data_IF_938419260643
#
_entry.id   IF_938419260643
#
_cell.length_a   1.000
_cell.length_b   1.000
_cell.length_c   1.000
_cell.angle_alpha   90.00
_cell.angle_beta   90.00
_cell.angle_gamma   90.00
#
_symmetry.space_group_name_H-M   'P 1'
#
loop_
_entity.id
_entity.type
_entity.pdbx_description
1 polymer ?
#
# COMPACT_ATOMS: atom_id res chain seq x y z
N UNK A 1 13.44 2.30 4.21
CA UNK A 1 12.96 3.87 4.55
C UNK A 1 13.54 4.14 6.01
N UNK A 2 13.77 4.74 5.99
CA UNK A 2 14.05 5.44 7.81
C UNK A 2 12.97 7.32 7.97
N UNK A 3 12.07 7.06 8.56
CA UNK A 3 11.69 8.15 8.98
C UNK A 3 11.21 8.74 10.00
N UNK A 4 11.77 9.70 10.84
CA UNK A 4 11.53 10.16 12.10
C UNK A 4 12.44 8.52 12.89
N UNK A 5 11.54 8.27 13.90
CA UNK A 5 11.84 7.11 14.91
C UNK A 5 11.64 5.74 14.43
N UNK A 6 11.55 5.66 12.74
CA UNK A 6 10.89 4.46 11.97
C UNK A 6 11.08 4.10 11.08
N UNK A 7 11.67 2.44 10.93
CA UNK A 7 11.78 2.04 9.79
C UNK A 7 11.15 1.51 9.06
N UNK A 8 10.65 1.49 7.75
CA UNK A 8 9.50 1.03 7.31
C UNK A 8 10.72 -0.20 5.87
N UNK A 9 9.66 -1.16 6.00
CA UNK A 9 10.60 -2.37 5.25
C UNK A 9 9.23 -2.82 3.93
N UNK A 10 9.33 -3.43 3.10
CA UNK A 10 8.25 -3.65 2.08
C UNK A 10 9.00 -5.32 2.58
N UNK A 11 7.67 -6.48 3.00
CA UNK A 11 8.26 -7.96 2.22
C UNK A 11 6.46 -8.41 1.90
N UNK A 12 6.78 -9.35 1.41
CA UNK A 12 6.06 -9.47 0.08
C UNK A 12 5.84 -11.15 -0.07
N UNK A 13 4.14 -11.45 0.12
CA UNK A 13 3.71 -12.75 0.34
C UNK A 13 3.27 -13.47 -1.13
N UNK A 14 3.79 -14.32 -1.89
CA UNK A 14 3.05 -14.69 -2.74
C UNK A 14 1.42 -15.59 -2.87
N UNK A 15 0.96 -14.98 -4.21
CA UNK A 15 -0.46 -15.33 -3.87
C UNK A 15 -0.64 -16.81 -5.66
N UNK A 16 -0.33 -17.79 -5.04
CA UNK A 16 -0.62 -18.86 -6.30
C UNK A 16 -1.90 -19.35 -6.07
N UNK A 17 -2.55 -19.26 -7.86
CA UNK A 17 -3.98 -19.51 -8.22
C UNK A 17 -3.79 -21.69 -8.16
N UNK A 18 -4.89 -21.98 -8.28
CA UNK A 18 -4.79 -23.37 -8.08
C UNK A 18 -4.24 -24.64 -8.25
N UNK A 19 -3.84 -24.12 -9.55
CA UNK A 19 -2.54 -24.70 -10.24
C UNK A 19 -1.14 -24.47 -9.41
N UNK A 20 -0.91 -23.70 -9.01
CA UNK A 20 0.36 -23.57 -8.16
C UNK A 20 1.02 -22.38 -9.03
N UNK A 21 0.43 -21.96 -9.79
CA UNK A 21 1.09 -20.83 -10.82
C UNK A 21 1.68 -19.62 -9.96
N UNK A 22 2.45 -18.97 -9.60
CA UNK A 22 3.08 -17.58 -9.36
C UNK A 22 1.53 -16.75 -9.95
N UNK A 23 1.19 -16.24 -9.33
CA UNK A 23 0.08 -14.86 -10.16
C UNK A 23 0.30 -13.49 -8.80
N UNK A 24 0.21 -13.42 -8.09
CA UNK A 24 0.71 -12.53 -7.48
C UNK A 24 1.71 -12.35 -6.45
N UNK A 25 1.95 -11.13 -5.87
CA UNK A 25 2.45 -10.87 -4.78
C UNK A 25 1.80 -9.40 -3.42
N UNK A 26 1.56 -9.76 -2.89
CA UNK A 26 1.01 -9.14 -1.39
C UNK A 26 2.53 -8.66 -0.43
N UNK A 27 1.86 -7.34 -0.52
CA UNK A 27 3.13 -6.30 -0.52
C UNK A 27 2.53 -6.09 1.17
N UNK A 28 3.25 -6.25 1.76
CA UNK A 28 2.82 -6.37 3.84
C UNK A 28 4.09 -4.96 4.15
N UNK A 29 3.29 -4.19 5.26
CA UNK A 29 4.46 -3.11 5.55
C UNK A 29 5.15 -3.84 6.54
N UNK A 30 6.53 -3.62 7.18
CA UNK A 30 7.13 -4.00 8.21
C UNK A 30 7.27 -2.46 8.64
N UNK A 31 7.06 -2.64 10.16
CA UNK A 31 7.77 -1.25 10.64
C UNK A 31 8.10 -1.44 11.82
N UNK A 32 9.33 -0.98 12.08
CA UNK A 32 10.23 -0.69 13.36
C UNK A 32 10.61 0.62 13.91
N UNK A 33 10.76 0.41 15.72
CA UNK A 33 11.26 1.61 15.82
C UNK A 33 13.29 1.57 15.54
N UNK A 34 13.58 2.80 15.55
CA UNK A 34 15.22 2.70 15.16
C UNK A 34 16.35 1.62 16.14
N UNK A 35 14.91 1.48 17.78
CA UNK A 35 15.80 0.37 18.44
C UNK A 35 15.54 -0.85 18.09
N UNK A 36 14.90 -1.03 16.91
CA UNK A 36 14.71 -2.36 16.27
C UNK A 36 13.47 -3.15 17.18
N UNK A 37 12.26 -2.68 17.59
CA UNK A 37 10.85 -2.88 18.19
C UNK A 37 10.01 -3.10 17.02
N UNK A 38 9.46 -4.08 16.71
CA UNK A 38 8.43 -4.39 15.77
C UNK A 38 7.20 -3.71 16.24
N UNK A 39 6.41 -2.66 15.27
CA UNK A 39 5.10 -2.32 15.56
C UNK A 39 3.92 -2.89 14.22
N UNK A 40 3.16 -2.76 14.56
CA UNK A 40 2.69 -3.94 13.85
C UNK A 40 1.49 -2.47 13.05
N UNK A 41 1.67 -2.65 11.91
CA UNK A 41 0.82 -1.94 10.73
C UNK A 41 -0.79 -1.17 11.27
N UNK A 42 -1.32 -2.06 11.43
CA UNK A 42 -2.51 -2.12 12.33
C UNK A 42 -2.72 -1.04 13.56
N UNK A 43 -1.83 -0.93 14.26
CA UNK A 43 -1.99 -0.41 15.60
C UNK A 43 -1.09 0.85 15.10
N UNK A 44 -0.17 0.86 14.24
CA UNK A 44 0.52 2.11 13.80
C UNK A 44 -0.43 3.33 13.03
N UNK A 45 -1.00 2.57 12.12
CA UNK A 45 -2.44 3.71 11.71
C UNK A 45 -3.52 4.13 12.09
N UNK A 46 -4.18 3.10 12.89
CA UNK A 46 -4.91 3.64 14.33
C UNK A 46 -4.74 4.21 15.43
N UNK A 47 -3.44 4.54 15.92
CA UNK A 47 -2.78 5.54 16.73
C UNK A 47 -3.06 7.20 16.39
N UNK A 48 -3.90 7.44 17.30
CA UNK A 48 -4.39 9.15 17.15
C UNK A 48 -3.30 9.76 17.98
N UNK A 49 -2.62 9.26 18.68
CA UNK A 49 -1.64 10.34 18.79
C UNK A 49 -0.42 10.53 17.50
N UNK A 50 -1.16 10.21 16.26
CA UNK A 50 -0.07 10.52 15.02
C UNK A 50 -1.07 11.67 14.61
N UNK A 51 -0.62 12.77 14.04
CA UNK A 51 -1.36 13.53 12.99
C UNK A 51 -1.70 12.44 11.83
N UNK A 52 -3.13 13.38 11.27
CA UNK A 52 -3.97 12.54 10.12
C UNK A 52 -2.90 12.87 8.57
N UNK A 53 -2.23 13.58 8.70
CA UNK A 53 -1.25 14.01 7.43
C UNK A 53 0.07 13.20 7.60
N UNK A 54 0.57 13.39 8.31
CA UNK A 54 1.25 12.03 8.62
C UNK A 54 0.91 10.72 8.64
N UNK A 55 0.15 9.96 8.88
CA UNK A 55 -0.60 8.79 8.58
C UNK A 55 -0.18 8.64 7.36
N UNK A 56 -1.61 9.38 6.76
CA UNK A 56 -1.62 9.32 5.19
C UNK A 56 -0.37 9.57 4.21
N UNK A 57 0.72 10.44 4.66
CA UNK A 57 1.88 10.13 4.17
C UNK A 57 3.00 8.79 4.41
N UNK A 58 2.51 8.81 5.46
CA UNK A 58 2.90 7.04 5.60
C UNK A 58 2.66 5.76 4.51
N UNK A 59 1.28 6.07 4.83
CA UNK A 59 0.76 5.29 3.84
C UNK A 59 0.53 5.32 2.28
N UNK A 60 1.04 6.76 1.86
CA UNK A 60 1.50 6.66 0.45
C UNK A 60 3.08 6.11 0.20
N UNK A 61 3.73 6.30 1.11
CA UNK A 61 5.34 6.57 1.01
C UNK A 61 5.85 4.69 1.33
N UNK A 62 4.81 4.06 1.83
CA UNK A 62 4.52 2.19 2.27
C UNK A 62 4.16 1.77 0.48
N UNK A 63 3.81 2.13 0.30
CA UNK A 63 3.06 2.38 -1.17
C UNK A 63 4.21 2.41 -2.29
N UNK A 64 4.87 3.43 -2.38
CA UNK A 64 5.86 4.09 -2.88
C UNK A 64 7.16 2.81 -2.83
N UNK A 65 7.27 2.87 -1.99
CA UNK A 65 8.44 1.66 -1.58
C UNK A 65 8.03 0.53 -2.08
N UNK A 66 7.11 -0.26 -1.53
CA UNK A 66 6.22 -1.21 -2.30
C UNK A 66 6.57 -1.34 -4.01
N UNK A 67 5.69 -0.70 -4.17
CA UNK A 67 5.71 -0.09 -6.36
C UNK A 67 6.91 -0.73 -6.70
N UNK A 68 8.34 0.12 -6.18
CA UNK A 68 9.26 -0.44 -6.58
C UNK A 68 10.47 -0.88 -6.47
N UNK A 69 10.02 -1.48 -5.04
CA UNK A 69 10.79 -2.86 -4.66
C UNK A 69 10.53 -3.95 -5.53
N UNK A 70 9.13 -4.36 -5.78
CA UNK A 70 8.45 -5.16 -7.00
C UNK A 70 8.86 -5.32 -8.39
N UNK A 71 9.20 -3.69 -8.72
CA UNK A 71 9.33 -3.06 -9.71
C UNK A 71 10.82 -3.68 -10.14
N UNK A 72 11.66 -3.81 -9.21
CA UNK A 72 13.10 -4.33 -9.74
C UNK A 72 12.80 -5.58 -9.77
N UNK A 73 12.02 -6.92 -9.84
CA UNK A 73 11.90 -7.87 -10.00
C UNK A 73 10.74 -8.52 -10.49
N UNK A 74 10.13 -8.08 -10.61
CA UNK A 74 8.44 -8.51 -11.37
C UNK A 74 7.61 -7.56 -12.48
N UNK A 75 8.58 -6.38 -12.65
CA UNK A 75 7.76 -5.16 -13.52
C UNK A 75 7.77 -5.96 -15.26
N UNK A 76 6.58 -6.66 -16.14
CA UNK A 76 6.34 -7.04 -17.16
C UNK A 76 6.37 -8.47 -17.35
N UNK A 77 6.12 -9.00 -16.34
CA UNK A 77 6.17 -10.68 -15.52
C UNK A 77 5.38 -10.92 -15.92
N UNK A 78 3.90 -10.10 -15.66
CA UNK A 78 2.66 -11.27 -15.74
C UNK A 78 2.17 -10.94 -13.74
N UNK A 79 3.12 -11.51 -13.15
CA UNK A 79 2.71 -11.73 -11.93
C UNK A 79 1.80 -10.06 -11.36
N UNK A 80 0.90 -9.86 -10.72
CA UNK A 80 0.40 -8.40 -9.90
C UNK A 80 0.87 -8.39 -8.49
N UNK A 81 0.96 -7.26 -8.32
CA UNK A 81 1.44 -6.42 -7.09
C UNK A 81 0.18 -6.30 -6.58
N UNK A 82 -0.59 -6.75 -5.54
CA UNK A 82 -1.04 -6.61 -4.47
C UNK A 82 -1.18 -5.73 -3.15
N UNK A 83 -1.36 -4.58 -2.97
CA UNK A 83 -1.50 -3.35 -2.22
C UNK A 83 -2.67 -2.97 -1.20
N UNK A 84 -2.57 -3.05 0.44
CA UNK A 84 -3.21 -2.80 1.23
C UNK A 84 -3.02 -1.57 0.90
N UNK A 85 -4.60 -0.51 0.99
CA UNK A 85 -5.24 0.48 1.00
C UNK A 85 -6.30 0.55 2.27
N UNK A 86 -5.77 1.96 3.07
CA UNK A 86 -7.41 2.55 3.95
C UNK A 86 -8.28 3.11 3.67
N UNK A 87 -9.51 2.82 3.59
CA UNK A 87 -10.44 3.74 2.73
C UNK A 87 -10.45 5.58 2.48
N UNK A 88 -10.20 5.93 3.50
CA UNK A 88 -9.86 7.31 3.33
C UNK A 88 -8.48 7.28 2.18
N UNK A 89 -7.30 6.76 2.15
CA UNK A 89 -6.48 6.86 1.42
C UNK A 89 -7.12 6.62 0.37
N UNK A 90 -7.56 5.93 0.09
CA UNK A 90 -8.11 5.40 -1.69
C UNK A 90 -9.46 6.59 -2.01
N UNK A 91 -9.90 7.43 -1.24
CA UNK A 91 -10.80 8.67 -1.74
C UNK A 91 -9.96 9.96 -2.06
N UNK A 92 -8.50 10.12 -1.41
CA UNK A 92 -7.24 10.84 -2.23
C UNK A 92 -6.73 10.40 -3.13
N UNK A 93 -6.89 9.22 -3.09
CA UNK A 93 -6.30 8.83 -4.74
C UNK A 93 -7.24 9.03 -5.64
N UNK A 94 -8.54 8.16 -5.75
CA UNK A 94 -9.82 8.38 -6.49
C UNK A 94 -9.84 9.83 -6.73
N UNK A 95 -9.76 10.80 -5.83
CA UNK A 95 -9.78 12.37 -5.79
C UNK A 95 -8.27 13.16 -6.91
N UNK A 96 -7.41 12.48 -6.67
CA UNK A 96 -6.35 12.64 -7.39
C UNK A 96 -5.94 11.85 -8.53
N UNK A 97 -6.69 10.68 -9.04
CA UNK A 97 -6.78 9.95 -10.04
C UNK A 97 -8.16 10.73 -10.96
N UNK A 98 -8.72 11.52 -10.87
CA UNK A 98 -9.23 12.23 -12.04
C UNK A 98 -8.75 12.26 -13.08
N UNK A 99 -9.43 11.58 -13.65
CA UNK A 99 -9.62 11.11 -15.47
C UNK A 99 -7.95 11.82 -16.15
N UNK A 100 -7.34 11.43 -16.19
CA UNK A 100 -5.87 11.30 -17.82
C UNK A 100 -4.87 10.53 -16.77
N UNK A 101 -4.33 9.69 -17.88
CA UNK A 101 -2.81 9.42 -17.47
C UNK A 101 -1.59 10.55 -16.80
N UNK A 102 -2.21 11.89 -16.63
CA UNK A 102 -1.63 12.34 -15.20
C UNK A 102 -1.27 12.31 -14.18
N UNK A 103 -2.02 11.69 -13.46
CA UNK A 103 -2.34 11.06 -12.04
C UNK A 103 -1.22 10.59 -11.80
N UNK A 104 -0.05 11.15 -10.55
CA UNK A 104 0.97 10.76 -9.91
C UNK A 104 1.41 9.68 -10.05
N UNK A 105 0.30 8.31 -9.32
CA UNK A 105 0.56 7.26 -9.10
C UNK A 105 1.06 6.57 -10.74
N UNK A 106 -0.07 6.95 -11.50
CA UNK A 106 0.36 6.25 -13.04
C UNK A 106 1.79 6.40 -13.71
N UNK A 107 2.02 8.25 -13.62
CA UNK A 107 3.37 8.04 -14.02
C UNK A 107 4.49 7.78 -13.52
N UNK A 108 4.26 7.36 -11.91
CA UNK A 108 5.01 6.75 -11.09
C UNK A 108 5.12 4.51 -11.48
N UNK A 109 4.05 4.53 -11.71
CA UNK A 109 3.73 3.27 -12.95
C UNK A 109 4.73 2.91 -13.84
N UNK A 110 4.44 3.94 -14.67
CA UNK A 110 5.24 3.83 -15.97
C UNK A 110 6.55 4.28 -15.92
N UNK A 111 7.00 5.20 -15.30
CA UNK A 111 8.43 5.33 -14.90
C UNK A 111 9.24 3.97 -14.15
N UNK A 112 8.77 2.71 -14.05
CA UNK A 112 9.02 1.77 -13.29
C UNK A 112 8.81 0.81 -14.34
N UNK A 113 7.91 0.68 -15.51
CA UNK A 113 7.59 -0.29 -16.54
C UNK A 113 6.53 -1.17 -16.35
N UNK A 114 5.68 -0.60 -15.54
CA UNK A 114 4.97 -1.56 -15.17
C UNK A 114 3.35 -0.32 -15.22
N UNK A 115 2.46 -1.93 -15.78
CA UNK A 115 0.89 -0.87 -15.91
C UNK A 115 -0.05 -0.68 -15.30
N UNK A 116 -0.68 -0.04 -15.29
CA UNK A 116 -1.92 -0.26 -14.30
C UNK A 116 -2.74 -1.08 -13.82
N UNK A 117 -2.61 -2.50 -14.76
CA UNK A 117 -3.57 -3.45 -14.56
C UNK A 117 -2.16 -4.56 -13.76
N UNK A 118 -0.89 -4.05 -13.60
CA UNK A 118 -0.19 -5.07 -12.67
C UNK A 118 -0.12 -4.15 -11.16
N UNK A 119 -1.28 -3.95 -10.93
CA UNK A 119 -0.82 -3.39 -9.54
C UNK A 119 -2.93 -3.53 -9.35
N UNK A 120 -2.92 -4.49 -7.99
CA UNK A 120 -4.47 -4.77 -7.67
C UNK A 120 -4.53 -3.79 -6.19
N UNK A 121 -5.56 -2.95 -5.65
CA UNK A 121 -5.41 -2.00 -4.45
C UNK A 121 -6.93 -3.33 -3.39
N UNK A 122 -6.24 -3.25 -2.70
CA UNK A 122 -7.11 -4.27 -1.07
C UNK A 122 -7.54 -3.20 -0.17
N UNK A 123 -8.69 -3.09 -0.20
CA UNK A 123 -9.18 -1.98 0.46
C UNK A 123 -8.98 -3.14 1.82
N UNK A 124 -8.73 -2.44 3.04
CA UNK A 124 -8.81 -2.98 4.12
C UNK A 124 -10.40 -2.92 4.84
N UNK A 125 -10.91 -3.57 5.01
CA UNK A 125 -12.24 -3.48 6.00
C UNK A 125 -12.26 -3.02 7.67
N UNK A 126 -12.38 -1.82 7.51
CA UNK A 126 -12.32 -1.36 8.90
C UNK A 126 -13.94 -1.21 9.26
N UNK A 127 -13.38 -1.65 10.88
CA UNK A 127 -14.91 -1.22 12.09
C UNK A 127 -15.72 -0.47 11.39
N UNK A 128 -16.97 -0.29 11.27
CA UNK A 128 -17.57 1.02 10.97
C UNK A 128 -18.34 1.05 12.71
N UNK A 129 -18.00 1.87 13.79
CA UNK A 129 -18.52 1.72 14.82
C UNK A 129 -20.32 2.22 14.35
N UNK A 130 -20.60 3.33 13.65
CA UNK A 130 -21.59 3.25 13.53
C UNK A 130 -22.86 2.46 12.70
N UNK A 131 -22.97 1.26 13.35
CA UNK A 131 -24.11 0.21 12.58
C UNK A 131 -25.73 1.37 12.80
N UNK A 132 -26.01 2.38 13.94
CA UNK A 132 -26.73 3.22 14.64
C UNK A 132 -27.33 4.15 13.32
N UNK A 133 -26.70 3.97 12.28
CA UNK A 133 -26.91 5.40 11.13
C UNK A 133 -27.88 4.44 10.23
N UNK A 134 -27.35 3.37 9.78
CA UNK A 134 -28.09 2.50 8.99
C UNK A 134 -29.57 1.51 9.34
N UNK A 135 -30.05 2.32 10.44
CA UNK A 135 -31.38 2.25 10.66
C UNK A 135 -32.49 3.42 10.66
#
# INVERSE_FOLDING_TARGET
MHLHQFVFRSVYQPIFDHSRTLIGMEALLRIETVDGVSIRPDIFFSDNSWDKSFRLAVEFLSRAIHIRNFAKHFAGSGVKLFLNVMPAALLTLTTDMGFKDTGLLYQRLKALNMETSDVVFEVIEQHCEETESLI
#
